data_IF_320074098414
#
_entry.id   IF_320074098414
#
_cell.length_a   1.000
_cell.length_b   1.000
_cell.length_c   1.000
_cell.angle_alpha   90.00
_cell.angle_beta   90.00
_cell.angle_gamma   90.00
#
_symmetry.space_group_name_H-M   'P 1'
#
loop_
_entity.id
_entity.type
_entity.pdbx_description
1 polymer ?
#
# COMPACT_ATOMS: atom_id res chain seq x y z
N UNK A 1 6.83 18.84 -1.72
CA UNK A 1 8.20 17.70 -1.38
C UNK A 1 6.81 16.75 -0.90
N UNK A 2 6.91 15.17 -1.62
CA UNK A 2 6.48 14.52 -1.18
C UNK A 2 7.20 13.19 -0.74
N UNK A 3 7.10 12.58 0.32
CA UNK A 3 7.39 11.07 0.68
C UNK A 3 6.46 9.99 0.20
N UNK A 4 6.85 8.88 -0.12
CA UNK A 4 6.60 7.18 -0.26
C UNK A 4 7.19 6.87 0.31
N UNK A 5 6.81 5.30 1.23
CA UNK A 5 7.06 4.39 2.06
C UNK A 5 6.08 3.39 1.93
N UNK A 6 7.11 1.60 1.77
CA UNK A 6 6.49 0.69 1.83
C UNK A 6 6.07 0.05 3.07
N UNK A 7 5.06 -0.41 3.73
CA UNK A 7 5.09 -0.72 4.23
C UNK A 7 4.17 -2.49 4.72
N UNK A 8 4.79 -3.24 5.36
CA UNK A 8 3.99 -4.70 5.07
C UNK A 8 2.95 -4.93 6.63
N UNK A 9 1.89 -5.72 5.77
CA UNK A 9 0.28 -5.25 6.98
C UNK A 9 0.45 -6.70 7.16
N UNK A 10 -0.03 -7.44 8.86
CA UNK A 10 -0.14 -8.93 8.74
C UNK A 10 -1.27 -9.06 9.49
N UNK A 11 -2.79 -8.97 8.48
CA UNK A 11 -3.64 -8.43 9.08
C UNK A 11 -4.69 -9.80 9.87
N UNK A 12 -3.72 -11.14 9.38
CA UNK A 12 -4.33 -12.28 10.18
C UNK A 12 -3.05 -12.66 11.37
N UNK A 13 -2.18 -11.97 11.43
CA UNK A 13 -1.37 -12.37 12.85
C UNK A 13 -2.00 -11.94 13.88
N UNK A 14 -1.76 -13.37 14.73
CA UNK A 14 -2.14 -13.19 16.30
C UNK A 14 -1.38 -12.18 17.26
N UNK A 15 -1.67 -11.82 18.02
CA UNK A 15 -0.90 -11.39 18.88
C UNK A 15 0.10 -12.25 19.89
N UNK A 16 1.76 -12.15 19.82
CA UNK A 16 2.59 -12.77 19.96
C UNK A 16 2.31 -12.90 22.02
N UNK A 17 1.85 -11.90 22.57
CA UNK A 17 1.58 -12.16 23.72
C UNK A 17 0.17 -11.24 24.08
N UNK A 18 -0.88 -11.67 24.45
CA UNK A 18 -2.33 -11.26 25.05
C UNK A 18 -3.29 -13.07 25.07
N UNK A 19 -2.82 -13.61 26.06
CA UNK A 19 -4.05 -14.41 26.95
C UNK A 19 -4.83 -15.10 25.49
N UNK A 20 -3.88 -15.84 24.54
CA UNK A 20 -4.64 -16.90 23.86
C UNK A 20 -4.82 -17.95 25.21
N UNK A 21 -5.69 -18.62 24.81
CA UNK A 21 -5.97 -19.75 26.02
C UNK A 21 -4.88 -20.66 25.56
N UNK A 22 -4.08 -21.18 26.52
CA UNK A 22 -3.29 -22.06 26.46
C UNK A 22 -3.49 -23.68 25.68
N UNK A 23 -4.92 -23.48 24.88
CA UNK A 23 -5.65 -24.32 24.22
C UNK A 23 -5.24 -23.96 22.75
N UNK A 24 -4.80 -22.86 22.33
CA UNK A 24 -4.68 -22.44 20.79
C UNK A 24 -3.13 -22.58 21.02
N UNK A 25 -2.33 -22.14 21.31
CA UNK A 25 -0.81 -21.47 20.98
C UNK A 25 -0.29 -23.48 21.06
N UNK A 26 -0.88 -24.14 21.56
CA UNK A 26 -0.31 -25.75 22.32
C UNK A 26 -0.96 -26.70 21.11
N UNK A 27 -1.60 -26.40 19.96
CA UNK A 27 -2.30 -27.39 19.45
C UNK A 27 -1.19 -27.79 17.71
N UNK A 28 -0.83 -28.69 17.99
CA UNK A 28 0.16 -29.73 16.75
C UNK A 28 -0.57 -29.61 15.94
N UNK A 29 0.46 -28.57 14.66
CA UNK A 29 0.17 -27.83 13.19
C UNK A 29 -0.38 -26.46 13.11
N UNK A 30 -0.31 -25.78 14.02
CA UNK A 30 -0.51 -23.97 14.08
C UNK A 30 0.07 -23.67 13.07
N UNK A 31 0.08 -23.09 12.04
CA UNK A 31 0.74 -22.18 11.18
C UNK A 31 0.50 -20.76 11.34
N UNK A 32 0.66 -20.16 11.66
CA UNK A 32 0.26 -18.84 11.71
C UNK A 32 0.36 -18.29 10.38
N UNK A 33 -1.31 -17.83 9.96
CA UNK A 33 -1.19 -17.76 9.12
C UNK A 33 -1.22 -16.15 8.38
N UNK A 34 0.48 -16.57 7.72
CA UNK A 34 0.82 -15.04 6.88
C UNK A 34 0.09 -14.67 5.83
N UNK A 35 -0.76 -13.98 5.93
CA UNK A 35 -1.59 -13.12 5.20
C UNK A 35 -1.05 -11.86 4.89
N UNK A 36 0.34 -11.45 4.06
CA UNK A 36 1.02 -10.14 4.71
C UNK A 36 0.28 -9.65 3.24
N UNK A 37 -0.29 -8.64 3.56
CA UNK A 37 -0.53 -7.24 2.29
C UNK A 37 0.82 -5.95 2.49
N UNK A 38 0.89 -5.52 0.81
CA UNK A 38 2.07 -3.96 0.99
C UNK A 38 1.33 -2.97 0.75
N UNK A 39 1.38 -2.01 1.82
CA UNK A 39 0.72 -0.84 1.70
C UNK A 39 1.57 0.38 1.24
N UNK A 40 1.52 1.06 0.10
CA UNK A 40 1.98 2.27 -0.33
C UNK A 40 1.64 3.57 0.08
N UNK A 41 2.53 4.16 1.03
CA UNK A 41 1.31 5.32 1.51
C UNK A 41 2.52 6.69 0.95
N UNK A 42 1.82 7.74 0.81
CA UNK A 42 2.13 8.57 0.22
C UNK A 42 1.46 10.26 0.60
N UNK A 43 1.79 10.89 0.95
CA UNK A 43 1.96 12.66 1.25
C UNK A 43 3.08 13.58 0.83
N UNK A 44 2.70 14.62 0.55
CA UNK A 44 2.88 16.13 0.97
C UNK A 44 3.66 16.25 2.73
N UNK A 45 4.82 16.75 2.41
CA UNK A 45 5.52 17.22 3.78
C UNK A 45 4.47 17.75 4.99
N UNK A 46 3.19 18.07 4.91
CA UNK A 46 2.75 19.19 5.46
C UNK A 46 1.70 18.03 5.49
N UNK A 47 1.48 16.53 5.39
CA UNK A 47 -0.21 16.08 4.89
C UNK A 47 -0.97 16.71 4.86
N UNK A 48 -1.29 17.68 4.09
CA UNK A 48 -2.40 18.17 3.04
C UNK A 48 -3.30 17.16 2.42
N UNK A 49 -1.71 17.11 1.64
CA UNK A 49 -2.08 16.30 0.64
C UNK A 49 -1.79 14.78 0.76
N UNK A 50 -3.06 13.67 1.04
CA UNK A 50 -2.83 12.66 1.29
C UNK A 50 -3.03 11.55 -0.15
N UNK A 51 -2.34 10.61 -0.37
CA UNK A 51 -2.62 9.94 -1.94
C UNK A 51 -3.56 8.67 -1.06
N UNK A 52 -4.48 8.09 -2.27
CA UNK A 52 -4.90 7.06 -1.58
C UNK A 52 -4.25 5.71 -1.94
N UNK A 53 -3.82 5.00 -0.48
CA UNK A 53 -3.14 4.04 -0.78
C UNK A 53 -3.43 3.17 -1.51
N UNK A 54 -2.16 2.21 -1.75
CA UNK A 54 -2.14 1.51 -2.98
C UNK A 54 -1.56 0.44 -2.20
N UNK A 55 -2.61 -1.12 -2.26
CA UNK A 55 -2.47 -2.20 -1.45
C UNK A 55 -1.99 -3.32 -2.67
N UNK A 56 -1.25 -4.30 -1.88
CA UNK A 56 -0.95 -5.25 -3.26
C UNK A 56 -0.93 -6.49 -2.13
N UNK A 57 -1.74 -7.20 -2.78
CA UNK A 57 -2.18 -8.48 -2.05
C UNK A 57 -1.77 -10.28 -2.87
N UNK A 58 -1.86 -11.40 -2.67
CA UNK A 58 -1.84 -12.13 -3.53
C UNK A 58 -2.77 -12.65 -4.09
N UNK A 59 -4.08 -12.04 -3.96
CA UNK A 59 -5.48 -12.10 -4.73
C UNK A 59 -5.65 -11.45 -5.66
N UNK A 60 -5.86 -11.57 -6.90
CA UNK A 60 -6.74 -10.35 -7.37
C UNK A 60 -7.85 -9.98 -6.70
N UNK A 61 -9.25 -10.99 -6.18
CA UNK A 61 -10.08 -10.50 -5.52
C UNK A 61 -10.08 -11.95 -4.18
N UNK A 62 -9.60 -10.79 -2.92
CA UNK A 62 -9.45 -11.83 -1.55
C UNK A 62 -11.20 -11.99 -1.48
N UNK A 63 -11.12 -13.28 -0.66
CA UNK A 63 -12.29 -13.91 0.20
C UNK A 63 -13.14 -12.78 0.65
N UNK A 64 -12.69 -12.01 1.32
CA UNK A 64 -13.34 -10.87 2.42
C UNK A 64 -13.98 -10.11 1.45
N UNK A 65 -13.64 -9.93 -0.09
CA UNK A 65 -14.05 -8.68 -0.86
C UNK A 65 -14.88 -9.47 -1.99
N UNK A 66 -15.34 -10.80 -2.06
CA UNK A 66 -16.24 -11.97 -2.96
C UNK A 66 -16.97 -10.50 -3.54
N UNK A 67 -17.99 -9.91 -2.96
CA UNK A 67 -19.13 -9.80 -2.99
C UNK A 67 -19.09 -7.90 -3.28
N UNK A 68 -17.70 -7.42 -2.85
CA UNK A 68 -17.78 -6.36 -3.16
C UNK A 68 -17.29 -5.47 -4.92
N UNK A 69 -17.20 -4.94 -5.37
CA UNK A 69 -16.71 -4.34 -6.42
C UNK A 69 -15.26 -3.63 -6.07
N UNK A 70 -14.20 -4.57 -6.90
CA UNK A 70 -13.14 -3.72 -6.49
C UNK A 70 -12.24 -2.29 -6.92
N UNK A 71 -13.28 -1.86 -8.13
CA UNK A 71 -13.26 -0.64 -8.39
C UNK A 71 -13.60 0.18 -7.23
N UNK A 72 -14.58 0.28 -6.54
CA UNK A 72 -15.19 1.20 -5.48
C UNK A 72 -14.73 1.22 -4.31
N UNK A 73 -13.26 0.56 -4.13
CA UNK A 73 -12.66 0.06 -2.81
C UNK A 73 -11.92 1.76 -2.71
N UNK A 74 -11.84 2.34 -2.06
CA UNK A 74 -10.95 3.82 -1.88
C UNK A 74 -9.18 3.51 -1.42
N UNK A 75 -8.78 2.43 -2.48
CA UNK A 75 -7.77 2.40 -2.61
C UNK A 75 -7.45 1.72 -3.77
N UNK A 76 -5.97 1.62 -4.31
CA UNK A 76 -5.54 1.45 -5.91
C UNK A 76 -5.11 0.30 -5.23
N UNK A 77 -6.04 -0.86 -5.56
CA UNK A 77 -5.68 -2.40 -5.11
C UNK A 77 -4.94 -3.33 -6.55
N UNK A 78 -3.97 -4.08 -6.11
CA UNK A 78 -3.19 -4.76 -7.26
C UNK A 78 -2.95 -5.86 -6.59
N UNK A 79 -3.00 -7.58 -7.27
CA UNK A 79 -2.43 -8.43 -7.19
C UNK A 79 -0.90 -9.05 -7.53
N UNK A 80 -0.27 -9.18 -6.80
CA UNK A 80 0.97 -9.67 -6.39
C UNK A 80 1.52 -10.42 -5.22
N UNK A 81 2.37 -10.31 -5.56
CA UNK A 81 3.37 -11.24 -4.15
C UNK A 81 3.98 -10.47 -3.25
N UNK A 82 4.75 -8.97 -3.90
CA UNK A 82 5.27 -8.20 -3.23
C UNK A 82 4.91 -6.44 -4.29
N UNK A 83 5.95 -5.54 -4.00
CA UNK A 83 5.65 -4.48 -5.01
C UNK A 83 6.93 -4.76 -5.87
N UNK A 84 6.81 -3.76 -7.45
CA UNK A 84 7.61 -4.34 -8.28
C UNK A 84 7.89 -3.13 -9.07
N UNK A 85 8.96 -2.46 -9.75
CA UNK A 85 9.13 -1.38 -10.66
C UNK A 85 8.32 -1.16 -11.53
N UNK A 86 7.51 -1.97 -12.52
CA UNK A 86 6.22 -1.85 -13.10
C UNK A 86 4.75 -1.41 -12.40
N UNK A 87 4.79 -2.06 -11.23
CA UNK A 87 3.52 -1.66 -10.18
C UNK A 87 3.74 -0.01 -9.62
N UNK A 88 5.20 0.11 -9.40
CA UNK A 88 5.46 1.35 -8.66
C UNK A 88 5.25 2.14 -10.11
N UNK A 89 5.44 2.08 -10.99
CA UNK A 89 5.28 3.08 -12.35
C UNK A 89 3.61 3.07 -12.65
N UNK A 90 3.26 2.28 -12.33
CA UNK A 90 1.76 1.94 -12.91
C UNK A 90 1.02 3.01 -11.96
N UNK A 91 1.24 3.31 -10.30
CA UNK A 91 1.01 3.85 -9.29
C UNK A 91 1.26 5.40 -9.58
N UNK A 92 2.69 5.29 -10.19
CA UNK A 92 3.44 7.08 -10.14
C UNK A 92 2.23 7.68 -11.32
N UNK A 93 2.09 7.16 -12.42
CA UNK A 93 1.36 7.51 -13.82
C UNK A 93 0.31 7.60 -13.46
N UNK A 94 -0.80 6.29 -12.47
CA UNK A 94 -2.50 6.70 -12.48
C UNK A 94 -2.49 7.83 -11.47
N UNK A 95 -1.80 7.62 -9.94
CA UNK A 95 -2.30 8.11 -8.69
C UNK A 95 -1.24 9.48 -8.29
N UNK A 96 0.27 9.30 -8.91
CA UNK A 96 0.61 10.55 -8.07
C UNK A 96 0.57 11.70 -9.06
N UNK A 97 1.08 11.45 -9.80
CA UNK A 97 0.86 12.75 -11.27
C UNK A 97 -0.33 13.72 -11.07
N UNK A 98 -1.52 12.54 -11.51
CA UNK A 98 -3.11 13.44 -11.36
C UNK A 98 -3.04 14.10 -10.15
N UNK A 99 -3.01 13.55 -8.96
CA UNK A 99 -3.25 13.94 -7.92
C UNK A 99 -2.36 14.82 -7.08
N UNK A 100 -1.13 15.27 -7.53
CA UNK A 100 -0.45 15.80 -7.26
C UNK A 100 -0.90 17.37 -8.31
N UNK A 101 -0.97 17.32 -9.71
CA UNK A 101 -1.48 18.43 -10.80
C UNK A 101 -2.50 18.94 -9.77
N UNK A 102 -3.64 18.30 -9.78
CA UNK A 102 -4.53 18.62 -9.33
C UNK A 102 -4.39 19.40 -8.08
N UNK A 103 -4.06 18.77 -6.88
CA UNK A 103 -3.67 19.60 -5.56
C UNK A 103 -3.01 21.12 -6.20
N UNK A 104 -1.76 21.15 -6.79
CA UNK A 104 -1.24 21.99 -7.29
C UNK A 104 -1.83 23.23 -7.82
N UNK A 105 -2.82 22.95 -9.20
CA UNK A 105 -4.05 23.54 -9.55
C UNK A 105 -4.75 24.15 -8.40
N UNK A 106 -5.90 23.31 -7.54
CA UNK A 106 -6.20 23.79 -6.80
C UNK A 106 -5.75 24.85 -5.69
N UNK A 107 -4.73 24.66 -5.05
CA UNK A 107 -3.69 25.95 -4.38
C UNK A 107 -2.79 27.28 -5.23
N UNK A 108 -3.03 26.83 -6.26
CA UNK A 108 -2.02 28.36 -7.46
C UNK A 108 -0.49 27.82 -7.50
N UNK A 109 0.09 26.58 -6.82
CA UNK A 109 1.14 26.18 -6.95
C UNK A 109 1.99 25.91 -8.24
N UNK A 110 3.20 26.04 -8.44
CA UNK A 110 3.86 25.79 -9.93
C UNK A 110 3.91 24.06 -10.00
N UNK A 111 3.48 23.71 -11.31
CA UNK A 111 3.63 22.59 -11.34
C UNK A 111 4.64 21.69 -11.65
N UNK A 112 5.03 21.45 -10.35
CA UNK A 112 6.59 20.93 -10.05
C UNK A 112 6.32 20.31 -8.62
N UNK A 113 6.92 19.04 -8.65
CA UNK A 113 7.24 18.25 -6.95
C UNK A 113 7.87 17.12 -7.39
N UNK A 114 8.89 17.28 -6.26
CA UNK A 114 9.97 16.33 -5.80
C UNK A 114 9.30 15.19 -4.67
N UNK A 115 9.19 14.16 -5.44
CA UNK A 115 8.95 12.94 -4.45
C UNK A 115 10.18 11.93 -3.86
N UNK A 116 10.56 11.75 -2.42
CA UNK A 116 11.02 11.09 -2.04
C UNK A 116 10.67 9.59 -1.60
N UNK A 117 12.18 8.81 -1.77
CA UNK A 117 11.62 7.33 -1.90
C UNK A 117 12.61 6.78 -1.46
N UNK A 118 12.66 4.95 -0.71
CA UNK A 118 13.84 5.03 -0.31
C UNK A 118 14.55 4.10 -1.37
N UNK A 119 15.70 3.91 -0.91
CA UNK A 119 16.80 3.31 -2.33
C UNK A 119 16.15 1.47 -2.06
N UNK A 120 15.10 1.27 -3.04
CA UNK A 120 14.79 -0.33 -2.84
C UNK A 120 14.59 -0.62 -4.49
N UNK A 121 15.18 -1.53 -4.38
CA UNK A 121 15.34 -2.53 -6.22
C UNK A 121 13.84 -2.52 -6.38
N UNK A 122 12.72 -1.98 -6.20
CA UNK A 122 11.61 -1.96 -6.85
C UNK A 122 11.01 -0.55 -7.69
N UNK A 123 11.84 0.69 -6.87
CA UNK A 123 11.79 1.53 -7.89
C UNK A 123 12.61 1.79 -8.80
N UNK A 124 12.11 2.03 -10.18
CA UNK A 124 12.65 2.35 -11.21
C UNK A 124 14.01 3.38 -11.24
N UNK A 125 15.23 2.77 -11.47
CA UNK A 125 16.48 3.77 -11.82
C UNK A 125 16.12 4.70 -12.79
N UNK A 126 15.41 5.09 -13.72
CA UNK A 126 14.63 6.05 -14.86
C UNK A 126 13.95 6.86 -14.05
N UNK A 127 13.07 6.59 -12.73
CA UNK A 127 12.26 7.97 -12.62
C UNK A 127 12.68 9.32 -12.02
#
# INVERSE_FOLDING_TARGET
>A
FYKADETGLNFKALPTKSLASQEESSAPGHKMTKQRLTVLACSNVTGTNKLPLMVIGKAAKPRALKNLNMNSLPVFYRSNSWMSGPLFKEWFDKKFVPSVKKFNEENELPQRALLLIDNATCHPSDM
#
